data_IF_306346688937
#
_entry.id   IF_306346688937
#
_cell.length_a   1.000
_cell.length_b   1.000
_cell.length_c   1.000
_cell.angle_alpha   90.00
_cell.angle_beta   90.00
_cell.angle_gamma   90.00
#
_symmetry.space_group_name_H-M   'P 1'
#
loop_
_entity.id
_entity.type
_entity.pdbx_description
1 polymer ?
#
# COMPACT_ATOMS: atom_id res chain seq x y z
N UNK A 1 1.41 -41.46 40.86
CA UNK A 1 2.28 -40.99 40.28
C UNK A 1 1.42 -39.75 39.67
N UNK A 2 1.56 -38.75 40.13
CA UNK A 2 0.84 -38.09 39.91
C UNK A 2 1.58 -36.76 39.13
N UNK A 3 1.17 -37.27 37.14
CA UNK A 3 1.42 -36.51 36.30
C UNK A 3 0.87 -35.49 36.14
N UNK A 4 1.40 -33.88 36.92
CA UNK A 4 1.34 -32.89 36.49
C UNK A 4 1.70 -32.36 35.28
N UNK A 5 0.58 -32.68 34.03
CA UNK A 5 0.98 -31.87 33.21
C UNK A 5 1.10 -30.88 32.63
N UNK A 6 2.77 -29.97 32.72
CA UNK A 6 2.72 -29.22 32.72
C UNK A 6 1.68 -28.59 31.41
N UNK A 7 1.31 -27.40 31.61
CA UNK A 7 0.94 -26.47 30.48
C UNK A 7 1.22 -25.78 29.43
N UNK A 8 1.44 -26.87 28.35
CA UNK A 8 2.16 -26.52 27.18
C UNK A 8 1.87 -25.21 27.23
N UNK A 9 3.16 -24.48 27.21
CA UNK A 9 2.98 -23.17 26.33
C UNK A 9 2.09 -22.93 24.86
N UNK A 10 1.37 -21.68 24.60
CA UNK A 10 0.97 -21.81 23.34
C UNK A 10 1.79 -21.54 22.49
N UNK A 11 2.42 -22.94 21.31
CA UNK A 11 2.95 -22.90 20.43
C UNK A 11 2.47 -21.10 19.52
N UNK A 12 3.88 -20.44 19.92
CA UNK A 12 4.34 -19.13 19.37
C UNK A 12 3.89 -18.93 17.78
N UNK A 13 2.73 -19.08 17.05
CA UNK A 13 2.64 -18.49 15.76
C UNK A 13 3.41 -18.29 15.06
N UNK A 14 4.04 -19.17 14.23
CA UNK A 14 4.76 -19.02 13.20
C UNK A 14 4.73 -18.09 12.01
N UNK A 15 3.17 -18.40 11.83
CA UNK A 15 2.54 -17.36 10.53
C UNK A 15 2.79 -15.76 11.09
N UNK A 16 2.83 -15.22 12.49
CA UNK A 16 2.65 -14.01 12.66
C UNK A 16 4.13 -13.50 12.48
N UNK A 17 4.74 -14.29 13.34
CA UNK A 17 6.42 -13.93 13.07
C UNK A 17 7.26 -13.92 11.37
N UNK A 18 6.62 -15.01 11.01
CA UNK A 18 6.97 -14.60 8.94
C UNK A 18 6.19 -13.54 8.56
N UNK A 19 4.99 -13.11 8.71
CA UNK A 19 4.01 -12.32 8.12
C UNK A 19 5.24 -10.64 9.05
N UNK A 20 5.07 -10.76 10.15
CA UNK A 20 5.81 -9.80 10.35
C UNK A 20 7.76 -9.70 9.77
N UNK A 21 8.64 -10.26 10.27
CA UNK A 21 9.71 -10.32 9.18
C UNK A 21 9.73 -9.94 7.58
N UNK A 22 8.67 -10.43 6.53
CA UNK A 22 8.29 -10.06 5.28
C UNK A 22 8.15 -8.99 5.27
N UNK A 23 7.05 -8.55 6.08
CA UNK A 23 6.65 -6.86 6.16
C UNK A 23 7.36 -6.02 6.82
N UNK A 24 8.34 -6.20 7.66
CA UNK A 24 9.44 -5.30 7.85
C UNK A 24 10.32 -4.79 6.92
N UNK A 25 10.48 -6.02 6.26
CA UNK A 25 11.49 -6.23 4.83
C UNK A 25 10.81 -5.44 3.23
N UNK A 26 9.71 -5.74 3.25
CA UNK A 26 9.02 -4.85 2.37
C UNK A 26 8.68 -2.83 2.89
N UNK A 27 8.13 -3.20 4.21
CA UNK A 27 8.06 -1.62 4.28
C UNK A 27 9.13 -1.07 4.92
N UNK A 28 10.54 -1.81 5.22
CA UNK A 28 11.45 -0.85 5.36
C UNK A 28 11.93 -0.27 4.09
N UNK A 29 11.89 -1.58 3.04
CA UNK A 29 12.86 -0.63 1.75
C UNK A 29 11.84 -0.16 1.47
N UNK A 30 10.48 -0.06 1.17
CA UNK A 30 9.63 1.45 0.69
C UNK A 30 9.80 2.32 1.33
N UNK A 31 10.09 2.25 2.82
CA UNK A 31 10.66 3.44 3.72
C UNK A 31 11.69 4.12 3.21
N UNK A 32 12.61 3.40 3.18
CA UNK A 32 13.80 3.98 2.96
C UNK A 32 13.70 4.98 1.08
N UNK A 33 13.45 3.90 0.42
CA UNK A 33 12.71 4.52 -0.93
C UNK A 33 11.92 6.28 -1.07
N UNK A 34 11.09 6.03 -0.07
CA UNK A 34 10.24 6.99 0.23
C UNK A 34 10.86 8.41 1.10
N UNK A 35 12.00 7.97 1.59
CA UNK A 35 12.86 8.65 2.39
C UNK A 35 13.84 9.41 1.33
N UNK A 36 14.45 8.94 0.44
CA UNK A 36 15.15 9.39 -0.86
C UNK A 36 14.49 10.19 -1.89
N UNK A 37 13.53 9.89 -2.26
CA UNK A 37 12.79 10.31 -3.02
C UNK A 37 11.81 11.54 -2.38
N UNK A 38 11.65 11.85 -1.06
CA UNK A 38 11.51 13.09 -0.71
C UNK A 38 12.52 14.16 -0.71
N UNK A 39 13.69 13.53 -0.43
CA UNK A 39 15.15 14.28 -0.64
C UNK A 39 15.13 14.92 -1.52
N UNK A 40 15.23 14.03 -2.59
CA UNK A 40 15.18 14.40 -4.10
C UNK A 40 14.56 15.64 -4.72
N UNK A 41 13.23 15.16 -4.07
CA UNK A 41 12.57 15.91 -5.03
C UNK A 41 12.68 17.42 -3.84
N UNK A 42 12.95 17.57 -2.85
CA UNK A 42 13.10 19.22 -2.01
C UNK A 42 14.39 19.72 -2.71
N UNK A 43 15.54 18.50 -2.98
CA UNK A 43 16.51 19.61 -3.55
C UNK A 43 16.80 19.51 -4.75
N UNK A 44 15.94 18.68 -5.66
CA UNK A 44 16.57 18.85 -7.41
C UNK A 44 15.27 19.03 -8.31
N UNK A 45 14.33 19.56 -7.47
CA UNK A 45 12.59 19.61 -8.31
C UNK A 45 12.54 20.95 -8.08
N UNK A 46 12.56 21.91 -8.65
CA UNK A 46 11.99 23.40 -8.48
C UNK A 46 10.89 23.14 -8.58
N UNK A 47 9.82 22.77 -8.24
CA UNK A 47 8.04 22.36 -8.16
C UNK A 47 7.29 23.69 -8.29
N UNK A 48 8.26 24.90 -7.99
CA UNK A 48 7.58 26.02 -7.68
C UNK A 48 7.65 26.30 -9.49
N UNK A 49 8.63 26.57 -10.20
CA UNK A 49 8.15 26.22 -11.68
C UNK A 49 7.56 25.03 -12.86
N UNK A 50 7.55 24.00 -11.79
CA UNK A 50 6.95 22.93 -12.68
C UNK A 50 5.39 23.55 -12.24
N UNK A 51 5.17 24.11 -11.27
CA UNK A 51 3.39 25.01 -10.60
C UNK A 51 2.79 25.74 -11.85
N UNK A 52 3.87 26.69 -12.26
CA UNK A 52 4.38 27.79 -12.79
C UNK A 52 4.14 27.51 -14.39
N UNK A 53 4.79 26.55 -14.95
CA UNK A 53 4.36 25.86 -16.10
C UNK A 53 2.78 25.20 -16.29
N UNK A 54 2.18 24.58 -15.55
CA UNK A 54 1.00 24.18 -15.41
C UNK A 54 -0.17 24.84 -15.38
N UNK A 55 0.39 26.51 -14.63
CA UNK A 55 -0.70 27.70 -14.88
C UNK A 55 -0.57 28.55 -16.32
N UNK A 56 0.57 27.93 -16.93
CA UNK A 56 0.40 28.89 -18.57
C UNK A 56 -0.55 28.63 -19.56
N UNK A 57 -1.12 29.79 -19.98
CA UNK A 57 -2.23 29.25 -21.05
C UNK A 57 -1.61 28.84 -21.99
N UNK A 58 -2.46 27.64 -22.42
CA UNK A 58 -2.24 26.58 -23.10
C UNK A 58 -2.18 25.13 -22.35
N UNK A 59 -1.31 24.89 -21.23
CA UNK A 59 -1.00 23.88 -20.68
C UNK A 59 -2.31 23.24 -20.31
N UNK A 60 -3.36 23.74 -19.54
CA UNK A 60 -4.69 23.41 -19.29
C UNK A 60 -5.40 22.55 -20.02
N UNK A 61 -5.20 22.81 -21.16
CA UNK A 61 -6.38 22.21 -22.30
C UNK A 61 -6.20 20.78 -22.07
N UNK A 62 -4.88 20.19 -21.74
CA UNK A 62 -4.89 18.78 -22.27
C UNK A 62 -5.05 17.86 -20.70
N UNK A 63 -4.88 18.54 -19.90
CA UNK A 63 -4.14 17.86 -18.32
C UNK A 63 -5.79 17.43 -18.23
N UNK A 64 -5.92 15.79 -17.47
CA UNK A 64 -7.01 15.91 -16.91
C UNK A 64 -6.90 16.26 -15.24
N UNK A 65 -7.97 17.00 -14.91
CA UNK A 65 -8.33 17.33 -13.50
C UNK A 65 -8.02 16.78 -12.67
N UNK A 66 -7.88 15.31 -12.67
CA UNK A 66 -7.30 14.23 -11.51
C UNK A 66 -5.67 14.72 -11.77
N UNK A 67 -5.09 14.57 -12.55
CA UNK A 67 -3.81 14.70 -12.88
C UNK A 67 -3.19 16.39 -12.26
N UNK A 68 -3.66 16.93 -12.76
CA UNK A 68 -3.38 18.86 -12.15
C UNK A 68 -3.39 18.48 -10.68
N UNK A 69 -4.55 17.64 -10.14
CA UNK A 69 -4.42 18.01 -8.62
C UNK A 69 -3.18 17.26 -8.04
N UNK A 70 -2.71 15.99 -8.93
CA UNK A 70 -1.97 15.53 -7.95
C UNK A 70 -0.45 16.11 -8.43
N UNK A 71 -0.06 16.16 -9.92
CA UNK A 71 0.72 17.65 -9.82
C UNK A 71 1.09 18.80 -9.03
N UNK A 72 0.13 19.68 -8.82
CA UNK A 72 -0.37 20.73 -7.98
C UNK A 72 0.36 20.33 -6.07
N UNK A 73 -0.07 18.73 -6.32
CA UNK A 73 0.12 18.53 -4.35
C UNK A 73 1.05 17.45 -4.78
N UNK A 74 2.01 17.36 -5.52
CA UNK A 74 3.25 16.16 -5.70
C UNK A 74 3.88 15.98 -3.97
N UNK A 75 3.94 16.97 -3.46
CA UNK A 75 5.08 17.08 -1.99
C UNK A 75 4.09 16.33 -1.17
N UNK A 76 2.63 16.97 -0.94
CA UNK A 76 2.07 15.85 -0.68
C UNK A 76 1.65 14.85 -0.24
N UNK A 77 1.63 13.82 -1.79
CA UNK A 77 1.52 12.88 -1.95
C UNK A 77 2.79 11.84 -1.55
N UNK A 78 4.14 12.39 -1.97
CA UNK A 78 5.52 12.18 -1.73
C UNK A 78 5.30 11.68 0.28
N UNK A 79 4.99 12.39 0.58
CA UNK A 79 4.97 13.15 2.14
C UNK A 79 3.77 11.68 2.72
N UNK A 80 3.08 11.82 1.94
CA UNK A 80 1.61 10.52 2.57
C UNK A 80 2.25 9.54 2.29
N UNK A 81 3.04 9.31 1.54
CA UNK A 81 3.65 7.59 0.90
C UNK A 81 4.68 7.59 2.40
N UNK A 82 5.42 8.41 2.30
CA UNK A 82 6.44 8.20 3.55
C UNK A 82 5.81 7.92 4.99
N UNK A 83 4.76 8.84 5.55
CA UNK A 83 3.65 8.46 6.36
C UNK A 83 3.13 6.74 6.41
N UNK A 84 2.55 6.48 5.31
CA UNK A 84 1.81 5.41 5.47
C UNK A 84 2.78 4.24 4.79
N UNK A 85 4.26 4.07 4.79
CA UNK A 85 5.03 3.25 4.66
C UNK A 85 6.19 3.31 6.43
N UNK A 86 6.13 4.51 6.72
CA UNK A 86 6.81 4.39 7.66
C UNK A 86 5.80 3.76 9.29
N UNK A 87 4.16 4.12 9.16
CA UNK A 87 3.28 3.32 9.81
C UNK A 87 3.00 1.95 9.62
N UNK A 88 3.24 1.73 8.57
CA UNK A 88 3.51 0.11 8.17
C UNK A 88 4.31 -0.53 8.94
N UNK A 89 6.04 0.24 8.68
CA UNK A 89 7.18 -0.98 9.44
C UNK A 89 6.53 -0.34 10.98
N UNK A 90 6.61 0.62 11.70
CA UNK A 90 6.20 0.98 13.04
C UNK A 90 5.30 -0.54 13.10
N UNK A 91 3.90 -0.60 12.38
CA UNK A 91 3.15 -1.84 13.11
C UNK A 91 3.83 -3.29 12.20
N UNK A 92 4.32 -3.62 11.55
CA UNK A 92 5.06 -4.67 11.56
C UNK A 92 6.16 -5.34 12.67
N UNK A 93 7.01 -3.84 13.38
CA UNK A 93 7.57 -4.16 14.54
C UNK A 93 6.51 -4.55 15.57
N UNK A 94 5.55 -3.72 15.65
CA UNK A 94 4.74 -3.96 16.57
C UNK A 94 4.11 -5.33 16.57
N UNK A 95 3.66 -6.15 15.52
CA UNK A 95 3.36 -7.39 15.34
C UNK A 95 4.49 -8.39 15.77
N UNK A 96 5.57 -8.24 15.42
CA UNK A 96 7.12 -8.99 16.21
C UNK A 96 7.24 -8.84 17.53
N UNK A 97 6.56 -7.92 17.89
CA UNK A 97 6.49 -7.97 19.61
C UNK A 97 5.32 -7.90 20.27
N UNK A 98 4.42 -8.46 19.40
CA UNK A 98 2.71 -9.01 19.37
C UNK A 98 2.08 -8.15 20.81
N UNK A 99 2.61 -6.95 19.89
CA UNK A 99 1.58 -5.67 20.78
C UNK A 99 -0.02 -5.81 20.29
N UNK A 100 -1.26 -5.46 21.01
CA UNK A 100 -2.41 -5.85 20.37
C UNK A 100 -2.77 -4.65 19.58
N UNK A 101 -2.09 -3.66 19.91
CA UNK A 101 -2.62 -2.00 18.92
C UNK A 101 -1.95 -2.09 17.24
N UNK A 102 -0.82 -2.88 17.65
CA UNK A 102 -0.05 -3.33 16.00
C UNK A 102 -0.83 -4.17 15.25
N UNK A 103 -1.35 -5.14 15.79
CA UNK A 103 -2.43 -5.68 15.01
C UNK A 103 -3.22 -5.37 14.13
N UNK A 104 -3.96 -4.71 15.25
CA UNK A 104 -5.37 -3.42 14.68
C UNK A 104 -4.74 -2.72 13.94
N UNK A 105 -3.36 -2.15 13.84
CA UNK A 105 -3.16 -0.64 13.33
C UNK A 105 -2.67 -1.16 11.69
N UNK A 106 -2.41 -2.46 11.49
CA UNK A 106 -1.80 -3.18 10.41
C UNK A 106 -2.88 -3.75 9.72
N UNK A 107 -4.02 -4.22 10.33
CA UNK A 107 -5.85 -4.66 9.49
C UNK A 107 -6.35 -3.49 9.46
N UNK A 108 -5.86 -2.00 9.68
CA UNK A 108 -6.36 -1.06 9.00
C UNK A 108 -5.52 -0.57 8.09
N UNK A 109 -4.22 -0.79 8.01
CA UNK A 109 -3.97 -0.55 6.55
C UNK A 109 -3.83 -1.11 5.66
N UNK A 110 -4.25 -2.54 5.98
CA UNK A 110 -5.10 -4.14 4.85
C UNK A 110 -5.70 -3.31 4.04
N UNK A 111 -6.85 -2.98 4.99
CA UNK A 111 -8.10 -2.07 4.48
C UNK A 111 -8.16 -0.91 3.56
N UNK A 112 -7.31 -0.54 4.09
CA UNK A 112 -7.07 0.71 3.32
C UNK A 112 -6.03 0.42 2.19
N UNK A 113 -5.40 -0.57 2.18
CA UNK A 113 -4.74 -0.75 0.86
C UNK A 113 -5.87 -1.40 -0.20
N UNK A 114 -6.65 -2.27 0.33
CA UNK A 114 -8.04 -2.59 -0.61
C UNK A 114 -8.27 -1.20 -1.30
N UNK A 115 -9.20 -0.81 -0.07
CA UNK A 115 -9.84 0.65 -0.71
C UNK A 115 -9.29 0.99 -1.90
N UNK A 116 -7.46 1.71 -1.65
CA UNK A 116 -6.73 2.06 -2.76
C UNK A 116 -6.26 1.61 -4.16
N UNK A 117 -6.35 0.33 -3.68
CA UNK A 117 -6.34 -0.70 -4.94
C UNK A 117 -7.35 -0.97 -5.63
N UNK A 118 -8.80 -0.65 -5.10
CA UNK A 118 -10.22 -0.19 -6.08
C UNK A 118 -10.11 1.01 -6.58
N UNK A 119 -9.87 1.67 -5.65
CA UNK A 119 -9.48 3.35 -6.37
C UNK A 119 -9.12 3.26 -7.31
N UNK A 120 -7.76 2.61 -7.37
CA UNK A 120 -6.27 3.09 -8.55
C UNK A 120 -7.49 2.15 -9.54
N UNK A 121 -7.81 1.37 -9.66
CA UNK A 121 -8.32 0.79 -10.90
C UNK A 121 -9.54 1.09 -11.52
N UNK A 122 -10.33 2.06 -10.79
CA UNK A 122 -11.73 2.72 -11.16
C UNK A 122 -11.21 3.43 -11.87
N UNK A 123 -9.77 4.56 -11.28
CA UNK A 123 -9.69 5.94 -11.65
C UNK A 123 -8.73 5.43 -13.70
N UNK A 124 -8.04 4.20 -13.71
CA UNK A 124 -7.40 4.05 -14.71
C UNK A 124 -8.57 3.86 -15.45
N UNK A 125 -10.09 3.10 -15.42
CA UNK A 125 -11.22 3.32 -15.87
C UNK A 125 -11.60 4.61 -16.67
N UNK A 126 -11.52 6.04 -15.74
CA UNK A 126 -11.88 6.95 -16.22
C UNK A 126 -10.34 7.64 -17.20
N UNK A 127 -9.35 7.31 -17.17
CA UNK A 127 -8.29 7.50 -18.07
C UNK A 127 -8.15 7.27 -19.11
N UNK A 128 -8.80 6.14 -19.49
CA UNK A 128 -8.42 5.20 -20.56
C UNK A 128 -9.39 5.75 -21.44
N UNK A 129 -10.52 6.64 -21.39
CA UNK A 129 -11.11 7.05 -22.48
C UNK A 129 -10.63 8.44 -23.18
N UNK A 130 -10.18 9.02 -22.02
CA UNK A 130 -9.03 10.45 -23.19
C UNK A 130 -7.77 9.74 -24.12
N UNK A 131 -7.98 8.67 -24.33
CA UNK A 131 -6.57 7.94 -25.26
C UNK A 131 -7.35 7.35 -26.74
N UNK A 132 -8.77 7.59 -26.66
CA UNK A 132 -9.21 7.61 -27.98
C UNK A 132 -8.59 7.81 -29.43
N UNK A 133 -7.79 8.67 -29.16
CA UNK A 133 -6.80 9.62 -30.07
C UNK A 133 -5.60 9.06 -30.89
N UNK A 134 -5.34 7.94 -29.78
CA UNK A 134 -3.98 7.33 -29.95
C UNK A 134 -4.64 6.27 -32.25
N UNK A 135 -3.32 6.44 -32.69
CA UNK A 135 -2.82 5.92 -33.83
C UNK A 135 -3.64 4.87 -34.35
N UNK A 136 -4.31 4.24 -35.23
CA UNK A 136 -4.88 2.58 -35.42
C UNK A 136 -3.81 1.47 -35.37
N UNK A 137 -2.45 1.67 -34.40
CA UNK A 137 -1.21 0.76 -34.65
C UNK A 137 -1.91 -0.12 -33.81
N UNK A 138 -2.18 -1.54 -34.37
CA UNK A 138 -2.84 -2.48 -33.92
C UNK A 138 -1.73 -3.18 -32.86
N UNK A 139 -0.53 -3.01 -32.81
CA UNK A 139 0.13 -3.63 -32.16
C UNK A 139 0.39 -2.45 -30.45
N UNK A 140 0.35 -1.42 -30.35
CA UNK A 140 0.32 -0.39 -29.47
C UNK A 140 -1.33 -0.73 -28.56
N UNK A 141 -2.26 -0.61 -29.21
CA UNK A 141 -3.91 -1.36 -28.95
C UNK A 141 -3.76 -2.48 -28.31
N UNK A 142 -3.29 -3.70 -28.96
CA UNK A 142 -2.95 -4.95 -27.94
C UNK A 142 -1.78 -5.00 -26.73
N UNK A 143 -1.25 -4.21 -26.73
CA UNK A 143 -0.39 -3.75 -25.44
C UNK A 143 -0.76 -2.82 -24.26
N UNK A 144 -1.80 -1.76 -24.63
CA UNK A 144 -2.45 -1.38 -23.92
C UNK A 144 -3.68 -2.10 -23.32
N UNK A 145 -4.37 -3.16 -23.99
CA UNK A 145 -4.82 -4.06 -23.52
C UNK A 145 -4.34 -5.28 -22.20
N UNK A 146 -3.44 -5.98 -22.65
CA UNK A 146 -2.64 -6.73 -22.30
C UNK A 146 -2.01 -6.20 -20.47
N UNK A 147 -1.78 -4.72 -20.96
CA UNK A 147 -1.27 -4.17 -19.53
C UNK A 147 -2.74 -4.00 -18.74
N UNK A 148 -3.92 -3.51 -18.96
CA UNK A 148 -4.91 -3.22 -18.56
C UNK A 148 -5.69 -4.65 -18.00
N UNK A 149 -5.21 -5.90 -18.41
CA UNK A 149 -5.69 -7.27 -18.18
C UNK A 149 -4.59 -7.53 -17.03
N UNK A 150 -3.48 -7.38 -17.22
CA UNK A 150 -2.79 -7.56 -16.24
C UNK A 150 -2.66 -6.65 -14.89
N UNK A 151 -2.92 -5.64 -15.10
CA UNK A 151 -3.45 -4.76 -14.28
C UNK A 151 -4.67 -5.26 -13.04
N UNK A 152 -5.70 -5.48 -13.68
CA UNK A 152 -6.74 -5.68 -13.00
C UNK A 152 -6.68 -7.55 -12.11
N UNK A 153 -5.77 -8.42 -13.06
CA UNK A 153 -5.18 -9.97 -12.45
C UNK A 153 -4.48 -9.55 -11.13
N UNK A 154 -3.52 -8.70 -11.45
CA UNK A 154 -2.37 -7.78 -9.90
C UNK A 154 -3.81 -7.33 -8.68
N UNK A 155 -4.50 -6.12 -9.56
CA UNK A 155 -5.45 -5.92 -8.35
C UNK A 155 -5.92 -6.82 -7.51
N UNK A 156 -7.06 -7.93 -8.42
CA UNK A 156 -7.31 -8.78 -8.04
C UNK A 156 -7.05 -10.06 -6.58
N UNK A 157 -5.51 -10.30 -7.04
CA UNK A 157 -4.45 -11.31 -6.54
C UNK A 157 -4.46 -10.60 -4.96
N UNK A 158 -3.79 -9.17 -5.36
CA UNK A 158 -3.61 -8.54 -3.91
C UNK A 158 -4.45 -8.13 -3.11
N UNK A 159 -5.69 -7.95 -3.70
CA UNK A 159 -7.06 -7.90 -2.58
C UNK A 159 -7.55 -8.87 -1.91
N UNK A 160 -7.58 -10.05 -2.95
CA UNK A 160 -7.40 -11.38 -2.15
C UNK A 160 -6.31 -11.89 -1.24
N UNK A 161 -5.37 -11.67 -1.00
CA UNK A 161 -4.35 -11.84 -0.11
C UNK A 161 -4.51 -11.04 1.16
N UNK A 162 -4.46 -9.48 0.91
CA UNK A 162 -5.01 -8.69 1.74
C UNK A 162 -6.58 -9.48 2.40
N UNK A 163 -7.12 -9.67 2.30
CA UNK A 163 -9.03 -10.49 2.41
C UNK A 163 -8.41 -11.50 3.33
N UNK A 164 -7.46 -12.04 2.66
CA UNK A 164 -7.23 -13.35 3.57
C UNK A 164 -6.30 -13.10 4.66
N UNK A 165 -5.24 -12.33 4.38
CA UNK A 165 -4.44 -11.99 5.64
C UNK A 165 -5.37 -11.05 6.86
N UNK A 166 -6.38 -10.41 6.28
CA UNK A 166 -7.35 -9.59 7.60
C UNK A 166 -7.95 -10.88 7.94
N UNK A 167 -8.52 -11.34 7.27
CA UNK A 167 -9.39 -12.77 7.78
C UNK A 167 -8.33 -13.29 8.89
N UNK A 168 -7.42 -14.17 9.05
CA UNK A 168 -6.28 -14.79 9.53
C UNK A 168 -5.95 -13.73 10.70
N UNK A 169 -5.90 -13.05 10.44
CA UNK A 169 -5.14 -11.65 11.82
C UNK A 169 -6.15 -11.89 12.91
N UNK A 170 -7.54 -11.76 12.21
CA UNK A 170 -9.11 -11.62 12.81
C UNK A 170 -9.04 -13.13 13.82
N UNK A 171 -8.58 -13.88 13.48
CA UNK A 171 -9.31 -15.32 14.12
C UNK A 171 -8.80 -15.33 15.33
N UNK A 172 -9.59 -16.45 16.53
CA UNK A 172 -9.21 -15.99 17.74
C UNK A 172 -8.50 -16.61 18.08
N UNK A 173 -7.77 -17.82 17.36
CA UNK A 173 -6.46 -18.30 17.30
C UNK A 173 -5.53 -17.36 17.61
N UNK A 174 -5.24 -16.56 16.81
CA UNK A 174 -4.53 -15.19 16.46
C UNK A 174 -4.80 -14.56 18.00
N UNK A 175 -5.80 -14.03 17.73
CA UNK A 175 -6.36 -12.89 18.63
C UNK A 175 -6.18 -13.31 20.51
N UNK A 176 -6.14 -14.56 20.69
CA UNK A 176 -5.50 -14.92 21.96
C UNK A 176 -4.33 -14.63 22.31
N UNK A 177 -3.08 -14.30 21.29
CA UNK A 177 -1.67 -14.61 21.76
C UNK A 177 -1.41 -13.32 21.68
N UNK A 178 -2.21 -11.88 21.30
CA UNK A 178 -2.31 -10.72 21.59
C UNK A 178 -2.88 -10.26 23.03
N UNK A 179 -3.76 -11.17 23.53
CA UNK A 179 -4.40 -10.18 25.10
C UNK A 179 -3.42 -10.69 26.01
N UNK A 180 -2.81 -10.09 26.79
CA UNK A 180 -2.50 -10.42 28.18
C UNK A 180 -3.00 -11.40 29.25
N UNK A 181 -2.27 -12.32 29.11
CA UNK A 181 -2.83 -13.33 29.89
C UNK A 181 -3.08 -12.67 31.70
N UNK A 182 -4.90 -13.00 32.51
CA UNK A 182 -5.03 -12.69 33.16
C UNK A 182 -4.19 -13.43 34.31
N UNK A 183 -3.68 -12.85 35.18
CA UNK A 183 -2.50 -13.40 36.11
C UNK A 183 -3.26 -13.72 37.25
#
# INVERSE_FOLDING_TARGET
>A
MNDTGSPSSPDKSTFITILAWVSIVLAGSVTFVSILQNIMLNLMFPIEGMKESLNSPGAQENIPAFAEFILSNVRLFFFGFLVVSSTTLASAIGLLKRKNWARILFIIILVLGIIWNISAVIMQQFMIPSMQDVPDDSQFAVLMIAMRIFTLIMALGISLLFGWLIKKLLSSEIRGEFLPRAT
#
